data_IF_200317871564
#
_entry.id   IF_200317871564
#
_cell.length_a   1.000
_cell.length_b   1.000
_cell.length_c   1.000
_cell.angle_alpha   90.00
_cell.angle_beta   90.00
_cell.angle_gamma   90.00
#
_symmetry.space_group_name_H-M   'P 1'
#
loop_
_entity.id
_entity.type
_entity.pdbx_description
1 polymer ?
#
# COMPACT_ATOMS: atom_id res chain seq x y z
N UNK A 1 14.70 -19.19 0.54
CA UNK A 1 13.87 -17.97 0.17
C UNK A 1 14.14 -16.79 0.63
N UNK A 2 15.35 -16.29 1.18
CA UNK A 2 15.72 -15.05 1.13
C UNK A 2 15.40 -14.10 0.23
N UNK A 3 14.95 -12.83 0.51
CA UNK A 3 14.79 -11.88 -0.57
C UNK A 3 13.75 -11.53 -1.35
N UNK A 4 12.45 -12.60 -0.56
CA UNK A 4 10.71 -12.77 -1.47
C UNK A 4 10.04 -11.70 -0.41
N UNK A 5 9.07 -10.63 -1.23
CA UNK A 5 8.10 -10.01 -0.51
C UNK A 5 7.24 -10.45 0.81
N UNK A 6 7.12 -12.01 0.03
CA UNK A 6 6.59 -12.75 1.18
C UNK A 6 6.98 -12.77 2.44
N UNK A 7 7.86 -12.45 2.65
CA UNK A 7 8.99 -13.06 3.92
C UNK A 7 9.44 -11.76 4.91
N UNK A 8 9.05 -10.53 3.70
CA UNK A 8 9.96 -9.11 4.53
C UNK A 8 8.72 -8.33 5.24
N UNK A 9 9.26 -8.15 6.41
CA UNK A 9 8.19 -7.25 7.42
C UNK A 9 7.61 -5.86 6.85
N UNK A 10 7.86 -5.38 6.17
CA UNK A 10 7.59 -4.47 5.30
C UNK A 10 6.10 -4.54 4.67
N UNK A 11 5.97 -6.34 4.03
CA UNK A 11 5.45 -6.15 3.21
C UNK A 11 4.02 -6.16 3.64
N UNK A 12 2.82 -5.70 2.94
CA UNK A 12 1.52 -5.69 4.07
C UNK A 12 0.95 -7.01 4.24
N UNK A 13 -0.17 -7.07 5.15
CA UNK A 13 -0.29 -8.41 5.42
C UNK A 13 -0.90 -9.31 4.98
N UNK A 14 -2.07 -8.50 4.10
CA UNK A 14 -2.39 -9.69 3.32
C UNK A 14 -1.89 -10.09 1.96
N UNK A 15 -0.88 -9.46 1.77
CA UNK A 15 -0.03 -9.62 0.43
C UNK A 15 0.94 -10.67 0.92
N UNK A 16 1.45 -10.87 1.82
CA UNK A 16 2.74 -11.90 2.30
C UNK A 16 1.96 -13.30 2.06
N UNK A 17 0.67 -13.84 2.50
CA UNK A 17 -0.10 -14.63 2.10
C UNK A 17 -0.15 -15.15 0.83
N UNK A 18 -0.07 -13.97 0.25
CA UNK A 18 -0.87 -14.34 -1.31
C UNK A 18 0.16 -14.62 -2.15
N UNK A 19 0.76 -13.88 -1.71
CA UNK A 19 2.29 -14.16 -2.66
C UNK A 19 2.80 -15.35 -2.36
N UNK A 20 3.03 -16.15 -1.16
CA UNK A 20 2.92 -17.57 -0.72
C UNK A 20 2.24 -18.50 -2.39
N UNK A 21 0.93 -17.86 -1.58
CA UNK A 21 -0.53 -18.95 -2.82
C UNK A 21 0.51 -18.50 -4.42
N UNK A 22 0.74 -17.38 -4.41
CA UNK A 22 1.13 -17.45 -6.23
C UNK A 22 2.35 -17.77 -6.56
N UNK A 23 3.10 -18.11 -5.72
CA UNK A 23 4.69 -19.12 -5.95
C UNK A 23 4.15 -20.16 -5.86
N UNK A 24 3.10 -20.92 -4.84
CA UNK A 24 2.81 -22.13 -5.20
C UNK A 24 2.28 -22.29 -6.18
N UNK A 25 1.62 -21.48 -6.98
CA UNK A 25 0.82 -21.77 -8.43
C UNK A 25 1.79 -21.85 -9.40
N UNK A 26 2.93 -21.00 -9.49
CA UNK A 26 3.99 -20.86 -10.49
C UNK A 26 4.39 -21.84 -10.29
N UNK A 27 4.79 -23.00 -9.22
CA UNK A 27 5.79 -24.30 -8.86
C UNK A 27 4.90 -25.36 -9.62
N UNK A 28 3.56 -25.50 -8.89
CA UNK A 28 2.91 -26.37 -9.51
C UNK A 28 1.81 -26.31 -10.61
N UNK A 29 1.70 -24.93 -11.68
CA UNK A 29 0.25 -24.82 -12.40
C UNK A 29 1.28 -23.73 -13.49
N UNK A 30 -0.19 -23.34 -14.06
CA UNK A 30 0.46 -22.41 -15.25
C UNK A 30 -0.30 -20.63 -15.30
N UNK A 31 0.64 -20.62 -16.26
CA UNK A 31 0.41 -18.47 -16.12
C UNK A 31 -1.64 -18.24 -15.97
N UNK A 32 -2.07 -18.97 -16.30
CA UNK A 32 -3.41 -18.80 -16.51
C UNK A 32 -3.93 -19.02 -15.46
N UNK A 33 -3.78 -20.10 -14.35
CA UNK A 33 -3.95 -20.36 -13.30
C UNK A 33 -3.50 -18.79 -12.39
N UNK A 34 -1.95 -18.81 -12.55
CA UNK A 34 -1.77 -17.28 -11.71
C UNK A 34 -2.58 -16.43 -12.36
N UNK A 35 -3.06 -15.63 -13.59
CA UNK A 35 -3.55 -14.68 -13.71
C UNK A 35 -5.62 -14.70 -13.16
N UNK A 36 -5.86 -15.69 -13.47
CA UNK A 36 -7.29 -16.35 -12.41
C UNK A 36 -6.82 -16.04 -10.78
N UNK A 37 -5.74 -16.50 -10.00
CA UNK A 37 -5.39 -16.36 -8.69
C UNK A 37 -5.63 -14.92 -8.64
N UNK A 38 -4.33 -13.40 -9.26
CA UNK A 38 -4.57 -12.58 -8.97
C UNK A 38 -5.64 -11.61 -9.40
N UNK A 39 -6.52 -12.08 -10.32
CA UNK A 39 -7.83 -11.78 -10.62
C UNK A 39 -8.42 -11.69 -9.43
N UNK A 40 -9.04 -12.67 -8.81
CA UNK A 40 -10.11 -13.19 -7.45
C UNK A 40 -9.34 -12.20 -6.47
N UNK A 41 -8.00 -12.35 -5.80
CA UNK A 41 -7.11 -11.45 -4.72
C UNK A 41 -7.26 -10.43 -5.09
N UNK A 42 -7.59 -9.63 -6.61
CA UNK A 42 -7.76 -8.01 -6.71
C UNK A 42 -9.06 -7.79 -6.21
N UNK A 43 -10.06 -8.42 -6.20
CA UNK A 43 -10.99 -8.05 -5.82
C UNK A 43 -11.04 -8.09 -4.30
N UNK A 44 -10.70 -9.45 -4.07
CA UNK A 44 -10.56 -9.44 -2.41
C UNK A 44 -10.43 -8.22 -2.01
N UNK A 45 -8.94 -8.01 -2.44
CA UNK A 45 -8.07 -7.04 -1.84
C UNK A 45 -8.64 -5.35 -1.35
N UNK A 46 -9.90 -5.00 -2.43
CA UNK A 46 -10.37 -3.80 -2.59
C UNK A 46 -11.35 -3.97 -1.22
N UNK A 47 -11.66 -5.01 -0.45
CA UNK A 47 -12.85 -5.08 0.25
C UNK A 47 -11.79 -5.49 1.75
N UNK A 48 -10.71 -5.06 1.62
CA UNK A 48 -9.76 -5.18 3.38
C UNK A 48 -9.39 -4.08 3.40
N UNK A 49 -9.45 -3.53 5.12
CA UNK A 49 -9.10 -2.91 5.89
C UNK A 49 -7.85 -1.85 5.44
N UNK A 50 -8.03 -1.08 6.00
CA UNK A 50 -6.66 0.04 6.04
C UNK A 50 -5.07 -0.80 6.70
N UNK A 51 -5.30 -1.47 7.58
CA UNK A 51 -5.23 -2.50 8.50
C UNK A 51 -4.12 -3.57 7.94
N UNK A 52 -4.72 -4.47 6.76
CA UNK A 52 -4.68 -5.06 6.07
C UNK A 52 -3.88 -5.05 5.23
N UNK A 53 -4.05 -3.72 4.06
CA UNK A 53 -3.83 -3.02 3.07
C UNK A 53 -2.34 -2.36 3.28
N UNK A 54 -2.16 -1.63 4.50
CA UNK A 54 -0.82 -0.43 4.69
C UNK A 54 0.47 -1.44 4.45
N UNK A 55 1.74 -0.46 4.44
CA UNK A 55 2.52 -0.86 4.30
C UNK A 55 3.18 -0.90 5.94
N UNK A 56 3.79 -2.08 6.57
CA UNK A 56 4.23 -1.53 7.98
C UNK A 56 5.88 -0.43 7.75
N UNK A 57 6.01 0.05 8.60
CA UNK A 57 7.43 1.16 8.61
C UNK A 57 7.63 1.15 9.64
N UNK A 58 9.09 1.48 10.05
CA UNK A 58 9.64 2.21 11.08
C UNK A 58 9.63 3.93 10.67
N UNK A 59 9.12 4.87 11.61
CA UNK A 59 8.97 6.29 11.68
C UNK A 59 10.07 6.58 11.86
N UNK A 60 11.20 7.36 10.91
CA UNK A 60 12.44 7.44 11.97
C UNK A 60 12.72 8.83 11.36
N UNK A 61 13.35 10.27 12.44
CA UNK A 61 14.00 11.00 11.67
C UNK A 61 12.66 12.21 11.66
N UNK A 62 11.60 12.24 12.42
CA UNK A 62 10.49 13.06 12.04
C UNK A 62 10.97 14.39 12.63
N UNK A 63 11.97 14.70 13.19
CA UNK A 63 12.36 15.64 13.43
C UNK A 63 12.69 16.57 12.63
N UNK A 64 13.60 16.13 11.38
CA UNK A 64 14.30 16.28 10.31
C UNK A 64 13.46 17.15 9.50
N UNK A 65 11.90 16.60 8.96
CA UNK A 65 10.93 17.37 8.52
C UNK A 65 9.79 18.17 8.83
N UNK A 66 10.26 18.05 9.74
CA UNK A 66 8.87 19.13 10.54
C UNK A 66 8.82 20.08 10.39
N UNK A 67 7.89 21.04 9.85
CA UNK A 67 8.17 22.12 9.46
C UNK A 67 7.39 23.37 9.83
N UNK A 68 7.61 24.63 10.46
CA UNK A 68 6.87 25.45 10.96
C UNK A 68 5.42 26.11 10.41
N UNK A 69 5.52 26.20 8.74
CA UNK A 69 4.43 26.43 8.11
C UNK A 69 3.50 25.14 7.09
N UNK A 70 4.76 24.33 6.81
CA UNK A 70 4.37 23.02 6.16
C UNK A 70 4.09 21.78 7.04
N UNK A 71 3.13 21.16 6.58
CA UNK A 71 2.98 19.88 6.88
C UNK A 71 4.46 19.05 7.59
N UNK A 72 5.06 19.12 5.92
CA UNK A 72 6.37 18.18 5.84
C UNK A 72 7.48 19.25 5.27
N UNK A 73 8.64 18.76 5.07
CA UNK A 73 9.60 19.10 4.46
C UNK A 73 9.33 18.08 3.01
N UNK A 74 10.04 18.85 1.99
CA UNK A 74 10.49 18.29 0.49
C UNK A 74 11.46 17.42 0.56
N UNK A 75 11.25 16.09 0.39
CA UNK A 75 12.22 15.18 0.81
C UNK A 75 11.74 14.04 1.58
N UNK A 76 11.06 14.35 2.55
CA UNK A 76 10.26 13.61 3.34
C UNK A 76 9.91 11.94 2.86
N UNK A 77 10.63 11.13 3.70
CA UNK A 77 10.39 9.85 3.25
C UNK A 77 8.80 9.47 3.32
N UNK A 78 7.80 8.61 2.70
CA UNK A 78 6.91 8.44 2.27
C UNK A 78 6.09 8.17 3.58
N UNK A 79 6.46 7.29 4.48
CA UNK A 79 6.03 6.84 5.56
C UNK A 79 6.29 8.32 7.24
N UNK A 80 7.10 9.11 6.41
CA UNK A 80 7.58 10.00 7.96
C UNK A 80 6.27 11.32 7.32
N UNK A 81 5.95 11.33 6.18
CA UNK A 81 4.69 11.96 5.32
C UNK A 81 3.92 11.97 5.90
N UNK A 82 3.37 10.98 6.23
CA UNK A 82 1.96 9.95 6.53
C UNK A 82 2.25 10.10 7.81
N UNK A 83 3.07 10.12 8.83
CA UNK A 83 3.10 10.35 10.05
C UNK A 83 2.80 11.66 10.57
N UNK A 84 3.41 12.85 9.91
CA UNK A 84 3.29 14.00 10.41
C UNK A 84 1.96 14.98 9.42
N UNK A 85 1.39 14.47 8.29
CA UNK A 85 -0.09 14.26 8.33
C UNK A 85 -1.17 13.70 9.30
N UNK A 86 -0.89 12.65 9.86
CA UNK A 86 -1.69 12.01 10.51
C UNK A 86 -1.32 12.95 12.18
N UNK A 87 -0.33 13.39 12.48
CA UNK A 87 -0.28 14.00 13.28
C UNK A 87 -0.60 15.44 13.57
N UNK A 88 -0.60 16.22 12.35
CA UNK A 88 -1.56 17.53 11.79
C UNK A 88 -3.24 17.49 12.14
N UNK A 89 -3.61 16.53 11.35
CA UNK A 89 -5.01 16.14 11.57
C UNK A 89 -5.45 16.16 12.86
N UNK A 90 -4.54 15.59 13.75
CA UNK A 90 -5.13 15.21 15.53
C UNK A 90 -5.09 17.01 16.10
N UNK A 91 -4.02 17.37 15.81
CA UNK A 91 -3.94 18.41 16.81
C UNK A 91 -5.15 19.49 15.53
N UNK A 92 -5.48 19.62 14.46
CA UNK A 92 -6.20 20.50 13.87
C UNK A 92 -7.74 20.20 14.16
N UNK A 93 -7.98 18.85 14.52
CA UNK A 93 -9.47 18.77 14.89
C UNK A 93 -9.90 18.34 16.75
N UNK A 94 -8.53 18.69 16.95
CA UNK A 94 -8.33 18.45 18.75
C UNK A 94 -9.05 17.31 19.28
N UNK A 95 -8.03 16.38 18.41
CA UNK A 95 -8.26 14.88 18.59
C UNK A 95 -7.60 14.26 19.73
N UNK A 96 -6.34 15.11 20.46
CA UNK A 96 -5.08 14.59 21.38
C UNK A 96 -5.97 13.65 22.20
N UNK A 97 -6.73 14.08 23.29
CA UNK A 97 -7.40 13.13 23.95
C UNK A 97 -7.78 12.10 23.46
N UNK A 98 -8.09 11.33 22.56
CA UNK A 98 -8.63 10.29 21.55
C UNK A 98 -7.56 9.33 21.03
N UNK A 99 -6.63 10.32 20.75
CA UNK A 99 -5.47 9.85 19.92
C UNK A 99 -4.17 10.20 20.42
N UNK A 100 -3.00 9.24 20.28
CA UNK A 100 -1.55 10.19 20.78
C UNK A 100 -0.71 9.83 19.41
N UNK A 101 -0.17 11.50 19.53
CA UNK A 101 0.61 11.70 18.62
C UNK A 101 1.70 10.54 17.97
N UNK A 102 2.25 10.56 16.76
CA UNK A 102 2.83 9.29 15.97
C UNK A 102 4.22 10.36 16.14
N UNK A 103 5.17 9.25 17.48
CA UNK A 103 6.29 9.87 17.62
C UNK A 103 7.47 9.10 16.63
N UNK A 104 8.74 9.78 16.86
CA UNK A 104 10.28 9.63 16.48
C UNK A 104 10.14 7.89 16.92
N UNK A 105 10.55 7.16 15.93
CA UNK A 105 10.74 5.46 16.31
C UNK A 105 10.17 4.76 16.29
N UNK A 106 8.56 5.66 16.41
CA UNK A 106 7.64 4.23 16.27
C UNK A 106 7.22 3.76 15.02
N UNK A 107 6.79 2.75 15.41
CA UNK A 107 6.33 1.87 14.14
C UNK A 107 4.80 2.31 13.44
N UNK A 108 4.65 2.19 12.19
CA UNK A 108 3.55 2.62 11.47
C UNK A 108 3.33 1.96 10.51
N UNK A 109 1.95 2.10 9.97
CA UNK A 109 1.47 1.22 9.03
C UNK A 109 0.85 2.76 7.45
N UNK A 110 1.25 2.47 6.33
CA UNK A 110 0.80 3.84 5.66
C UNK A 110 -0.15 2.88 4.78
N UNK A 111 -0.68 3.88 3.79
CA UNK A 111 -1.43 3.83 2.67
C UNK A 111 -1.44 5.36 1.44
N UNK A 112 -1.20 5.07 0.49
CA UNK A 112 -1.29 6.05 -0.41
C UNK A 112 -2.50 6.48 -0.26
N UNK A 113 -3.02 7.65 -0.54
CA UNK A 113 -4.39 8.26 -0.77
C UNK A 113 -4.86 8.66 -1.70
N UNK A 114 -6.14 8.69 -2.22
CA UNK A 114 -6.95 9.22 -3.63
C UNK A 114 -6.95 10.21 -3.39
N UNK A 115 -7.20 11.88 -4.42
CA UNK A 115 -7.72 12.98 -3.96
C UNK A 115 -8.36 13.05 -2.69
N UNK A 116 -8.90 14.11 -1.69
CA UNK A 116 -8.95 13.97 -0.34
C UNK A 116 -9.17 15.60 0.22
N UNK A 117 -10.43 15.71 1.06
CA UNK A 117 -10.18 17.07 1.73
C UNK A 117 -9.00 17.94 2.33
N UNK A 118 -7.98 17.21 2.68
CA UNK A 118 -6.78 17.26 3.61
C UNK A 118 -5.67 17.68 2.30
N UNK A 119 -5.90 17.52 1.26
CA UNK A 119 -5.21 17.45 0.11
C UNK A 119 -3.63 16.47 0.16
N UNK A 120 -3.43 15.58 0.93
CA UNK A 120 -2.67 14.68 1.19
C UNK A 120 -2.79 13.35 0.68
N UNK A 121 -1.01 13.00 -0.06
CA UNK A 121 -1.17 11.92 -0.87
C UNK A 121 -1.18 10.50 -0.26
N UNK A 122 -0.65 10.64 1.07
CA UNK A 122 -0.14 9.68 2.19
C UNK A 122 -1.05 9.87 3.57
N UNK A 123 -0.99 8.81 3.85
CA UNK A 123 -1.68 8.92 5.82
C UNK A 123 -0.87 7.36 6.22
N UNK A 124 0.08 7.68 7.70
CA UNK A 124 0.27 6.75 8.04
C UNK A 124 -0.34 6.60 9.43
N UNK A 125 -0.36 5.45 9.88
CA UNK A 125 -1.63 5.65 11.40
C UNK A 125 -0.35 4.56 12.11
N UNK A 126 -0.70 4.24 13.62
CA UNK A 126 0.19 3.64 14.72
C UNK A 126 -1.08 2.13 14.64
N UNK A 127 -2.31 2.37 14.63
CA UNK A 127 -3.18 0.82 14.38
C UNK A 127 -4.18 1.28 13.53
N UNK A 128 -5.13 1.52 13.43
CA UNK A 128 -6.38 1.49 12.68
C UNK A 128 -6.36 3.01 12.13
N UNK A 129 -7.10 3.43 10.91
CA UNK A 129 -7.25 4.69 10.36
C UNK A 129 -8.60 4.97 11.32
N UNK A 130 -8.09 6.59 11.75
CA UNK A 130 -9.32 6.95 12.74
C UNK A 130 -10.60 6.92 11.83
N UNK A 131 -11.81 6.67 12.28
CA UNK A 131 -12.81 7.18 11.51
C UNK A 131 -13.44 8.39 11.16
N UNK A 132 -12.51 9.67 12.17
CA UNK A 132 -13.25 10.98 12.18
C UNK A 132 -12.14 11.69 11.31
N UNK A 133 -11.25 10.92 10.69
CA UNK A 133 -10.49 11.29 9.60
C UNK A 133 -11.12 11.42 8.00
N UNK A 134 -12.33 10.76 8.24
CA UNK A 134 -13.37 10.37 7.20
C UNK A 134 -11.95 9.82 5.65
N UNK A 135 -11.37 9.37 5.93
CA UNK A 135 -10.40 9.24 4.25
C UNK A 135 -10.42 7.58 4.14
N UNK A 136 -11.42 6.69 4.86
CA UNK A 136 -11.51 5.50 4.50
C UNK A 136 -11.57 4.79 2.92
N UNK A 137 -12.92 6.04 2.71
CA UNK A 137 -12.88 6.07 1.00
C UNK A 137 -11.78 6.21 0.13
N UNK A 138 -10.73 7.47 0.64
CA UNK A 138 -9.84 7.50 0.10
C UNK A 138 -8.32 6.74 -0.25
N UNK A 139 -8.79 5.64 0.58
CA UNK A 139 -7.41 4.72 0.50
C UNK A 139 -7.34 4.63 -1.13
N UNK A 140 -6.30 4.23 -1.90
CA UNK A 140 -5.90 4.50 -2.95
C UNK A 140 -5.06 2.71 -3.37
N UNK A 141 -6.90 1.74 -3.19
CA UNK A 141 -6.18 0.61 -3.01
C UNK A 141 -5.44 -0.26 -4.50
N UNK A 142 -5.90 0.70 -5.65
CA UNK A 142 -5.02 0.50 -6.91
C UNK A 142 -3.47 0.31 -6.87
N UNK A 143 -2.88 1.70 -6.49
CA UNK A 143 -1.97 2.02 -5.91
C UNK A 143 -0.92 1.14 -5.23
N UNK A 144 -1.81 0.98 -3.64
CA UNK A 144 -1.47 -0.33 -2.44
C UNK A 144 -1.46 -1.55 -3.35
N UNK A 145 -2.59 -1.95 -4.20
CA UNK A 145 -2.33 -3.03 -4.73
C UNK A 145 -1.01 -3.97 -5.71
N UNK A 146 -0.98 -2.29 -7.01
CA UNK A 146 0.24 -2.58 -7.88
C UNK A 146 1.39 -2.65 -6.95
N UNK A 147 1.64 -2.01 -5.71
CA UNK A 147 3.16 -1.62 -5.04
C UNK A 147 3.41 -3.08 -4.62
N UNK A 148 2.76 -3.17 -3.71
CA UNK A 148 2.44 -4.21 -2.38
C UNK A 148 2.12 -5.60 -3.12
N UNK A 149 1.25 -6.14 -4.13
CA UNK A 149 1.77 -7.49 -4.75
C UNK A 149 1.94 -7.71 -6.30
N UNK A 150 1.51 -6.05 -7.09
CA UNK A 150 2.12 -6.61 -8.63
C UNK A 150 3.45 -6.60 -9.01
N UNK A 151 3.88 -5.39 -8.49
CA UNK A 151 5.13 -5.13 -8.81
C UNK A 151 6.62 -6.28 -8.31
N UNK A 152 5.99 -6.75 -6.99
CA UNK A 152 6.74 -7.90 -6.38
C UNK A 152 6.69 -8.90 -7.04
N UNK A 153 5.62 -9.66 -7.76
CA UNK A 153 5.30 -10.65 -8.33
C UNK A 153 5.98 -10.68 -9.50
N UNK A 154 6.14 -9.73 -10.49
CA UNK A 154 6.47 -9.11 -11.50
C UNK A 154 7.80 -9.78 -11.57
N UNK A 155 8.59 -9.15 -10.71
CA UNK A 155 9.92 -9.29 -10.19
C UNK A 155 10.18 -10.87 -10.34
N UNK A 156 9.55 -11.55 -9.97
CA UNK A 156 9.77 -13.05 -10.31
C UNK A 156 9.15 -13.40 -11.19
N UNK A 157 7.84 -13.25 -11.86
CA UNK A 157 7.47 -13.82 -13.24
C UNK A 157 8.40 -13.80 -14.06
N UNK A 158 8.60 -12.40 -14.26
CA UNK A 158 9.09 -11.86 -15.47
C UNK A 158 9.79 -12.91 -16.33
N UNK A 159 11.04 -13.39 -15.31
CA UNK A 159 12.07 -14.24 -15.52
C UNK A 159 12.17 -15.96 -16.25
N UNK A 160 10.13 -15.72 -16.07
CA UNK A 160 9.93 -17.41 -16.70
C UNK A 160 9.13 -16.89 -17.57
N UNK A 161 8.78 -15.49 -17.99
CA UNK A 161 7.89 -15.03 -19.26
C UNK A 161 6.80 -15.28 -18.94
N UNK A 162 6.24 -15.17 -17.74
CA UNK A 162 5.01 -15.07 -17.04
C UNK A 162 4.34 -13.79 -16.98
N UNK A 163 3.19 -13.35 -16.98
CA UNK A 163 2.02 -12.60 -17.17
C UNK A 163 1.25 -12.08 -15.64
N UNK A 164 1.14 -11.12 -14.84
CA UNK A 164 -0.02 -11.64 -13.83
C UNK A 164 -1.29 -10.89 -13.86
N UNK A 165 -1.48 -10.27 -15.52
CA UNK A 165 -1.98 -10.22 -15.61
C UNK A 165 -3.02 -10.69 -17.33
N UNK A 166 -4.40 -10.54 -17.67
CA UNK A 166 -4.38 -10.46 -18.85
C UNK A 166 -3.84 -9.26 -19.85
N UNK A 167 -2.55 -9.78 -21.02
CA UNK A 167 -2.63 -9.04 -22.02
C UNK A 167 -3.82 -8.27 -22.91
N UNK A 168 -4.21 -6.98 -22.64
CA UNK A 168 -5.07 -6.69 -23.24
C UNK A 168 -4.30 -5.97 -24.26
N UNK A 169 -3.86 -6.68 -25.33
CA UNK A 169 -3.47 -6.28 -26.37
C UNK A 169 -4.78 -6.01 -27.30
N UNK A 170 -5.71 -5.32 -27.37
CA UNK A 170 -6.57 -4.82 -28.00
C UNK A 170 -5.31 -5.31 -29.19
N UNK A 171 -5.53 -6.50 -30.04
CA UNK A 171 -5.35 -6.69 -31.14
C UNK A 171 -5.76 -5.43 -32.27
N UNK A 172 -4.37 -4.74 -33.03
CA UNK A 172 -5.48 -3.91 -34.05
C UNK A 172 -6.55 -3.94 -35.06
N UNK A 173 -6.54 -5.92 -35.12
CA UNK A 173 -7.46 -6.55 -36.05
C UNK A 173 -9.09 -6.37 -35.57
N UNK A 174 -8.90 -6.10 -34.36
CA UNK A 174 -10.35 -6.09 -34.03
C UNK A 174 -10.91 -4.63 -34.19
N UNK A 175 -9.92 -3.82 -34.33
CA UNK A 175 -10.89 -2.63 -34.98
C UNK A 175 -10.66 -2.41 -36.60
N UNK A 176 -11.07 -3.32 -37.29
CA UNK A 176 -10.98 -3.68 -38.70
C UNK A 176 -12.08 -4.88 -38.96
N UNK A 177 -12.36 -5.15 -38.03
CA UNK A 177 -14.06 -6.01 -38.22
C UNK A 177 -15.32 -5.73 -38.03
#
# INVERSE_FOLDING_TARGET
>A
IMGIEAVKSSTPLSCRESIKKALKIIMTQDNNALIEFVKKFKEEFFTLSFEQVAFPRGCNGMHKYSRKHDVYAKGTPIQVRGALCYNHIIRAKTMEKKYQYIMDGEKIKFCYLTPNKYGMSVISCPGELPKEFELHRHIDYHTQFEKAFIEPLNGIIEKIGWTAEENTSTSLEDFFA
#
